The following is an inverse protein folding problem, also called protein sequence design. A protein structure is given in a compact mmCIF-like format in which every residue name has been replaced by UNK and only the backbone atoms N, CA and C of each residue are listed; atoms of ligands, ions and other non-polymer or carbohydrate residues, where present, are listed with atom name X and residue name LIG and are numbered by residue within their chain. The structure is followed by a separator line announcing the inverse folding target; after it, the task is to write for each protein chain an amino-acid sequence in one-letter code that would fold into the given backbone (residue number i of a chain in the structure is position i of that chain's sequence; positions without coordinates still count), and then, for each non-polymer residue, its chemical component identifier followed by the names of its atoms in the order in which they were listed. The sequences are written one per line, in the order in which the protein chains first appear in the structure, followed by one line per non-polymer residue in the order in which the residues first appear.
data_IF_709511635337
#
_entry.id   IF_709511635337
#
_cell.length_a   1.000
_cell.length_b   1.000
_cell.length_c   1.000
_cell.angle_alpha   90.00
_cell.angle_beta   90.00
_cell.angle_gamma   90.00
#
_symmetry.space_group_name_H-M   'P 1'
#
loop_
_entity.id
_entity.type
_entity.pdbx_description
1 polymer ?
#
# COMPACT_ATOMS: atom_id res chain seq x y z
N UNK A 1 -20.56 -47.97 13.14
CA UNK A 1 -19.72 -46.88 13.64
C UNK A 1 -18.92 -46.39 12.87
N UNK A 2 -17.51 -47.36 13.53
CA UNK A 2 -16.06 -47.14 13.11
C UNK A 2 -15.93 -46.91 11.52
N UNK A 3 -16.09 -47.14 10.82
CA UNK A 3 -16.38 -46.80 9.28
C UNK A 3 -16.85 -44.85 9.19
N UNK A 4 -17.54 -44.81 9.56
CA UNK A 4 -18.49 -43.68 9.76
C UNK A 4 -17.23 -42.42 10.17
N UNK A 5 -17.14 -43.07 11.42
CA UNK A 5 -15.96 -42.04 12.07
C UNK A 5 -15.28 -41.87 11.28
N UNK A 6 -14.35 -42.43 10.42
CA UNK A 6 -13.32 -42.82 9.73
C UNK A 6 -13.72 -41.82 8.13
N UNK A 7 -15.00 -42.11 7.52
CA UNK A 7 -15.22 -41.14 6.24
C UNK A 7 -15.39 -39.49 7.18
N UNK A 8 -15.81 -39.25 8.45
CA UNK A 8 -16.05 -38.12 9.42
C UNK A 8 -14.42 -37.09 9.05
N UNK A 9 -13.55 -37.68 9.69
CA UNK A 9 -12.50 -37.68 10.16
C UNK A 9 -11.42 -37.43 8.50
N UNK A 10 -11.64 -38.13 7.69
CA UNK A 10 -11.17 -38.05 6.35
C UNK A 10 -11.50 -36.70 5.45
N UNK A 11 -12.61 -36.19 5.56
CA UNK A 11 -13.75 -35.23 5.15
C UNK A 11 -12.95 -34.01 5.92
N UNK A 12 -12.75 -33.88 6.85
CA UNK A 12 -12.32 -32.75 8.32
C UNK A 12 -10.83 -32.62 7.61
N UNK A 13 -9.91 -33.54 7.56
CA UNK A 13 -8.65 -33.49 6.79
C UNK A 13 -8.64 -32.99 5.49
N UNK A 14 -9.37 -33.29 4.85
CA UNK A 14 -9.43 -32.26 3.57
C UNK A 14 -9.93 -31.10 3.69
N UNK A 15 -10.78 -30.32 4.59
CA UNK A 15 -11.23 -29.34 4.29
C UNK A 15 -10.14 -28.28 4.90
N UNK A 16 -9.29 -28.83 6.39
CA UNK A 16 -8.23 -28.23 6.37
C UNK A 16 -6.82 -27.85 5.42
N UNK A 17 -6.83 -29.09 5.29
CA UNK A 17 -5.74 -28.90 3.82
C UNK A 17 -6.25 -27.84 2.85
N UNK A 18 -7.57 -27.92 2.75
CA UNK A 18 -8.33 -26.89 1.58
C UNK A 18 -8.15 -26.05 2.01
N UNK A 19 -8.28 -24.86 3.69
CA UNK A 19 -8.52 -24.05 4.07
C UNK A 19 -7.19 -23.57 3.93
N UNK A 20 -5.67 -24.31 4.25
CA UNK A 20 -4.43 -24.07 4.41
C UNK A 20 -4.25 -23.41 2.77
N UNK A 21 -4.20 -24.25 1.61
CA UNK A 21 -4.14 -24.23 0.17
C UNK A 21 -4.96 -22.44 -0.03
N UNK A 22 -6.32 -22.48 0.58
CA UNK A 22 -6.59 -20.80 -0.12
C UNK A 22 -6.06 -20.31 0.89
N UNK A 23 -5.58 -20.44 1.94
CA UNK A 23 -4.79 -19.17 2.81
C UNK A 23 -3.53 -18.77 2.49
N UNK A 24 -2.87 -19.77 2.23
CA UNK A 24 -1.50 -19.22 1.43
C UNK A 24 -1.60 -18.61 -0.06
N UNK A 25 -2.45 -19.06 -0.58
CA UNK A 25 -2.72 -18.36 -1.98
C UNK A 25 -4.07 -16.55 -1.59
N UNK A 26 -4.55 -16.66 -0.50
CA UNK A 26 -5.25 -16.03 -0.21
C UNK A 26 -4.86 -14.24 -1.07
N UNK A 27 -3.82 -14.03 -1.41
CA UNK A 27 -3.52 -12.40 -1.87
C UNK A 27 -3.44 -12.33 -3.37
N UNK A 28 -3.38 -13.80 -4.07
CA UNK A 28 -3.20 -14.30 -5.12
C UNK A 28 -5.52 -13.65 -5.56
N UNK A 29 -5.95 -14.70 -4.76
CA UNK A 29 -6.82 -14.77 -4.80
C UNK A 29 -7.87 -13.41 -4.83
N UNK A 30 -7.59 -12.71 -3.81
CA UNK A 30 -7.93 -11.70 -3.54
C UNK A 30 -7.64 -10.41 -4.82
N UNK A 31 -6.51 -10.67 -5.36
CA UNK A 31 -6.11 -10.02 -6.19
C UNK A 31 -7.16 -10.26 -7.49
N UNK A 32 -7.16 -11.56 -8.19
CA UNK A 32 -7.92 -12.09 -9.28
C UNK A 32 -9.98 -11.96 -8.76
N UNK A 33 -10.12 -12.07 -7.81
CA UNK A 33 -11.41 -11.42 -7.22
C UNK A 33 -11.98 -10.19 -7.22
N UNK A 34 -11.05 -9.08 -7.25
CA UNK A 34 -10.98 -7.53 -7.37
C UNK A 34 -10.78 -7.57 -8.92
N UNK A 35 -10.18 -8.12 -9.92
CA UNK A 35 -10.31 -7.83 -11.16
C UNK A 35 -8.91 -7.73 -11.53
N UNK A 36 -7.62 -7.78 -10.75
CA UNK A 36 -6.01 -7.13 -10.69
C UNK A 36 -5.33 -8.54 -11.33
N UNK A 37 -4.30 -7.88 -12.14
CA UNK A 37 -2.95 -8.67 -12.56
C UNK A 37 -2.79 -9.60 -10.73
N UNK A 38 -2.30 -11.03 -11.28
CA UNK A 38 -2.05 -11.98 -10.16
C UNK A 38 -0.41 -11.67 -10.12
N UNK A 39 0.49 -10.95 -11.23
CA UNK A 39 1.46 -10.84 -11.00
C UNK A 39 1.55 -9.31 -10.19
N UNK A 40 2.47 -9.41 -9.48
CA UNK A 40 2.63 -7.67 -8.72
C UNK A 40 3.92 -7.77 -8.38
N UNK A 41 4.25 -6.76 -7.62
CA UNK A 41 5.75 -6.20 -7.33
C UNK A 41 4.92 -5.44 -6.07
N UNK A 42 6.06 -5.54 -5.23
CA UNK A 42 5.57 -5.05 -3.37
C UNK A 42 6.68 -3.79 -3.46
N UNK A 43 6.20 -2.66 -3.13
CA UNK A 43 6.54 -1.58 -2.90
C UNK A 43 6.81 -1.35 -1.56
N UNK A 44 5.64 -1.89 -0.39
CA UNK A 44 5.66 -1.60 1.03
C UNK A 44 5.00 -2.95 1.55
N UNK A 45 5.56 -3.09 2.44
CA UNK A 45 4.45 -4.00 3.49
C UNK A 45 5.60 -3.93 5.23
N UNK A 46 3.92 -3.74 5.88
CA UNK A 46 4.37 -3.45 7.56
C UNK A 46 3.18 -3.67 8.26
N UNK A 47 2.66 -3.62 9.49
CA UNK A 47 1.53 -3.53 10.39
C UNK A 47 1.30 -2.26 10.55
N UNK A 48 0.07 -2.19 10.34
CA UNK A 48 -0.73 -0.72 10.82
C UNK A 48 -1.32 -0.36 12.50
N UNK A 49 -2.03 0.05 12.81
CA UNK A 49 -1.81 0.46 14.10
C UNK A 49 -2.87 -0.67 14.77
N UNK A 50 -3.78 -1.49 14.29
CA UNK A 50 -4.45 -2.96 14.69
C UNK A 50 -3.73 -3.83 14.63
N UNK A 51 -2.53 -3.59 14.52
CA UNK A 51 -1.05 -5.05 14.62
C UNK A 51 -1.97 -5.69 13.53
N UNK A 52 -2.82 -5.40 12.63
CA UNK A 52 -2.72 -6.43 10.60
C UNK A 52 -1.32 -5.98 10.17
N UNK A 53 -0.81 -7.12 9.38
CA UNK A 53 0.10 -6.88 8.35
C UNK A 53 -0.52 -6.41 7.31
N UNK A 54 -0.10 -5.37 6.37
CA UNK A 54 -0.36 -4.57 5.25
C UNK A 54 0.64 -4.34 4.20
N UNK A 55 0.28 -4.76 3.17
CA UNK A 55 1.16 -4.45 1.90
C UNK A 55 0.13 -3.37 0.92
N UNK A 56 1.74 -2.79 0.61
CA UNK A 56 1.26 -1.66 -0.77
C UNK A 56 1.63 -2.59 -2.12
N UNK A 57 0.96 -2.65 -3.22
CA UNK A 57 1.76 -3.59 -4.09
C UNK A 57 1.27 -2.80 -5.73
N UNK A 58 2.04 -2.90 -6.46
CA UNK A 58 1.94 -2.65 -8.30
C UNK A 58 0.98 -4.08 -8.71
N UNK A 59 -0.25 -3.57 -9.16
CA UNK A 59 -0.52 -4.94 -10.28
C UNK A 59 -0.99 -4.74 -10.97
N UNK A 60 -0.75 -3.33 -12.11
CA UNK A 60 -0.62 -2.65 -13.35
C UNK A 60 -0.27 -3.99 -14.36
N UNK A 61 -0.85 -3.74 -15.59
CA UNK A 61 -0.28 -4.61 -16.92
C UNK A 61 -0.04 -3.05 -18.18
N UNK A 62 1.70 -3.63 -18.19
CA UNK A 62 2.39 -2.66 -19.36
C UNK A 62 2.43 -1.29 -18.75
N UNK A 63 1.74 -0.11 -19.27
CA UNK A 63 2.57 1.09 -18.84
C UNK A 63 1.55 1.78 -17.72
N UNK A 64 0.37 0.70 -17.66
CA UNK A 64 -0.60 1.15 -16.47
C UNK A 64 -0.23 0.67 -15.35
N UNK A 65 -0.11 1.58 -13.63
CA UNK A 65 0.54 0.97 -13.00
C UNK A 65 -0.74 1.08 -12.01
N UNK A 66 -1.35 0.45 -11.16
CA UNK A 66 -2.43 0.30 -10.80
C UNK A 66 -1.59 -0.20 -8.86
N UNK A 67 -1.82 0.44 -7.93
CA UNK A 67 -1.27 0.87 -6.66
C UNK A 67 -2.49 -0.01 -6.03
N UNK A 68 -2.67 -0.78 -5.41
CA UNK A 68 -3.43 -1.01 -3.80
C UNK A 68 -2.78 -1.89 -2.67
N UNK A 69 -3.80 -1.15 -2.30
CA UNK A 69 -3.59 -1.15 -0.61
C UNK A 69 -4.25 -3.05 -0.19
N UNK A 70 -3.65 -3.78 0.60
CA UNK A 70 -4.48 -5.31 1.00
C UNK A 70 -4.03 -4.95 2.80
N UNK A 71 -4.95 -5.39 3.11
CA UNK A 71 -4.13 -5.89 4.90
C UNK A 71 -5.01 -7.54 4.84
N UNK A 72 -4.26 -7.99 5.81
CA UNK A 72 -4.28 -9.51 6.60
C UNK A 72 -4.93 -9.42 7.36
N UNK A 73 -6.31 -10.09 7.59
CA UNK A 73 -7.27 -10.34 8.53
C UNK A 73 -6.25 -11.40 9.56
N UNK A 74 -7.05 -11.27 10.89
CA UNK A 74 -6.63 -12.24 11.97
C UNK A 74 -6.64 -13.50 11.32
N UNK A 75 -7.04 -13.98 10.31
CA UNK A 75 -7.41 -15.62 9.89
C UNK A 75 -6.35 -15.79 9.10
N UNK A 76 -5.72 -14.80 8.37
CA UNK A 76 -4.63 -14.98 7.62
C UNK A 76 -4.82 -14.32 6.42
N UNK A 77 -5.78 -14.00 5.71
CA UNK A 77 -6.43 -13.54 4.37
C UNK A 77 -6.19 -12.63 4.44
N UNK A 78 -6.06 -11.87 2.76
CA UNK A 78 -5.65 -10.70 2.60
C UNK A 78 -7.02 -9.88 1.60
N UNK A 79 -7.24 -8.93 2.06
CA UNK A 79 -8.18 -8.11 1.25
C UNK A 79 -8.14 -7.09 1.20
N UNK A 80 -8.50 -6.52 -0.30
CA UNK A 80 -8.23 -5.41 -0.84
C UNK A 80 -8.99 -4.56 0.25
N UNK A 81 -8.07 -3.12 0.49
CA UNK A 81 -9.52 -2.02 0.95
C UNK A 81 -9.45 -1.00 -0.11
N UNK A 82 -8.21 -0.54 -1.03
CA UNK A 82 -8.34 0.11 -1.62
C UNK A 82 -7.52 0.17 -3.04
N UNK A 83 -7.90 0.76 -3.83
CA UNK A 83 -6.52 0.88 -4.94
C UNK A 83 -6.09 2.37 -5.37
N UNK A 84 -5.74 2.95 -5.70
CA UNK A 84 -5.06 4.20 -6.85
C UNK A 84 -5.81 4.90 -7.13
N UNK A 85 -7.20 4.29 -7.65
CA UNK A 85 -8.16 4.51 -8.30
C UNK A 85 -7.96 5.18 -9.99
N UNK A 86 -8.50 5.91 -10.57
CA UNK A 86 -8.56 6.43 -11.86
C UNK A 86 -7.37 8.00 -11.44
N UNK A 87 -6.52 7.65 -12.34
CA UNK A 87 -5.59 9.11 -12.10
C UNK A 87 -5.66 9.66 -12.94
N UNK A 88 -4.73 10.79 -13.57
CA UNK A 88 -5.03 11.94 -14.54
C UNK A 88 -4.32 11.37 -15.89
N UNK A 89 -3.11 10.80 -15.51
CA UNK A 89 -2.13 9.77 -16.54
C UNK A 89 -2.81 7.94 -16.30
N UNK A 90 -2.82 7.61 -17.42
CA UNK A 90 -2.90 5.77 -16.95
C UNK A 90 -1.38 5.55 -16.86
N UNK A 91 -0.40 6.30 -17.25
CA UNK A 91 0.70 5.93 -16.97
C UNK A 91 1.60 6.66 -15.19
N UNK A 92 0.89 6.71 -14.64
CA UNK A 92 0.74 6.99 -13.01
C UNK A 92 0.25 6.75 -11.92
N UNK A 93 0.28 6.39 -11.00
CA UNK A 93 -0.45 5.62 -10.31
C UNK A 93 -0.15 6.58 -8.45
N UNK A 94 -0.42 6.64 -7.75
CA UNK A 94 -0.98 7.20 -6.34
C UNK A 94 -1.40 6.72 -5.57
N UNK A 95 -1.25 5.67 -4.04
CA UNK A 95 -2.18 5.70 -2.98
C UNK A 95 -1.67 6.45 -1.55
N UNK A 96 -2.38 6.53 -1.04
CA UNK A 96 -1.66 7.28 0.48
C UNK A 96 -2.48 6.27 1.41
N UNK A 97 -1.74 6.43 2.83
CA UNK A 97 -2.48 5.92 3.76
C UNK A 97 -2.03 6.17 4.87
N UNK A 98 -2.67 5.88 5.81
CA UNK A 98 -2.64 6.31 7.37
C UNK A 98 -2.04 5.36 8.52
N UNK A 99 -0.86 5.85 9.08
CA UNK A 99 -0.13 5.14 10.38
C UNK A 99 -0.23 5.69 11.44
N UNK A 100 -0.43 5.16 12.70
CA UNK A 100 -0.35 5.60 13.53
C UNK A 100 1.19 5.86 14.08
N UNK A 101 1.58 6.94 13.76
CA UNK A 101 2.91 7.37 13.90
C UNK A 101 3.74 7.33 15.49
N UNK A 102 2.92 7.21 16.21
CA UNK A 102 3.11 7.41 17.81
C UNK A 102 2.51 8.31 18.91
N UNK A 103 2.38 8.21 20.03
CA UNK A 103 1.79 8.94 21.23
C UNK A 103 3.07 9.15 22.42
N UNK A 104 3.29 10.48 22.53
CA UNK A 104 4.40 11.34 23.25
C UNK A 104 3.34 11.56 24.55
N UNK A 105 3.61 11.51 26.01
CA UNK A 105 2.94 11.94 27.24
C UNK A 105 4.41 11.99 28.05
N UNK A 106 4.66 13.06 28.24
CA UNK A 106 5.94 13.81 29.17
C UNK A 106 5.91 13.24 30.35
N UNK A 107 4.74 13.92 31.14
CA UNK A 107 4.36 13.37 32.39
C UNK A 107 2.88 12.40 32.66
N UNK A 108 2.58 12.28 33.97
CA UNK A 108 1.15 11.54 33.63
C UNK A 108 0.49 12.13 33.62
N UNK A 109 0.06 13.22 34.18
CA UNK A 109 -1.07 14.09 34.33
C UNK A 109 -1.26 14.67 32.55
N UNK A 110 -0.05 14.44 31.78
CA UNK A 110 -0.44 15.55 30.85
C UNK A 110 -1.08 14.56 29.59
N UNK A 111 -1.97 15.26 29.44
CA UNK A 111 -2.45 14.92 28.22
C UNK A 111 -1.86 14.63 27.04
N UNK A 112 -2.13 12.79 26.49
CA UNK A 112 -1.30 12.11 25.55
C UNK A 112 -1.33 13.14 24.23
N UNK A 113 -0.55 13.52 23.46
CA UNK A 113 -0.19 13.93 22.13
C UNK A 113 -0.46 12.56 21.31
N UNK A 114 -0.89 12.25 20.33
CA UNK A 114 -0.93 11.65 18.85
C UNK A 114 -0.44 12.13 17.47
N UNK A 115 0.47 11.72 17.51
CA UNK A 115 0.77 11.83 16.27
C UNK A 115 0.64 10.92 14.96
N UNK A 116 0.06 11.73 13.71
CA UNK A 116 -0.16 10.64 12.55
C UNK A 116 1.18 10.33 11.78
N UNK A 117 0.81 9.10 10.78
CA UNK A 117 1.81 8.76 10.10
C UNK A 117 1.47 9.02 8.65
N UNK A 118 1.42 10.08 7.60
CA UNK A 118 0.88 10.22 6.80
C UNK A 118 1.76 9.57 5.29
N UNK A 119 1.52 8.62 4.73
CA UNK A 119 1.94 8.16 3.63
C UNK A 119 1.94 7.72 2.49
N UNK A 120 2.36 8.65 1.63
CA UNK A 120 2.11 8.47 0.31
C UNK A 120 2.88 7.70 -0.48
N UNK A 121 2.54 6.98 -1.44
CA UNK A 121 3.46 5.95 -2.76
C UNK A 121 3.01 6.56 -3.71
N UNK A 122 3.73 7.16 -4.58
CA UNK A 122 3.45 7.49 -5.93
C UNK A 122 4.09 6.93 -6.71
N UNK A 123 3.97 6.05 -8.42
CA UNK A 123 4.79 4.88 -9.19
C UNK A 123 3.99 5.62 -10.92
N UNK A 124 5.37 5.46 -11.84
CA UNK A 124 4.96 5.82 -12.42
C UNK A 124 5.95 5.53 -14.09
N UNK A 125 5.55 5.82 -14.83
CA UNK A 125 6.15 5.17 -16.19
C UNK A 125 6.53 6.21 -17.17
N UNK A 126 6.50 7.50 -16.74
CA UNK A 126 6.59 8.88 -18.00
C UNK A 126 7.71 9.59 -17.65
N UNK A 127 9.10 8.97 -17.10
CA UNK A 127 10.03 10.33 -16.81
C UNK A 127 10.61 10.65 -17.49
N UNK A 128 10.83 11.94 -17.82
CA UNK A 128 11.74 11.94 -18.98
C UNK A 128 13.34 12.73 -18.53
N UNK A 129 13.44 12.86 -17.22
CA UNK A 129 14.88 12.76 -16.66
C UNK A 129 14.84 12.30 -15.36
N UNK A 130 16.12 12.61 -14.52
CA UNK A 130 16.31 12.32 -13.30
C UNK A 130 15.28 12.55 -12.93
N UNK A 131 14.28 12.26 -11.92
CA UNK A 131 13.35 12.91 -10.91
C UNK A 131 14.13 13.31 -9.46
N UNK A 132 14.38 14.38 -9.37
CA UNK A 132 14.91 15.25 -7.76
C UNK A 132 13.80 15.71 -7.07
N UNK A 133 14.14 15.75 -6.14
CA UNK A 133 12.58 16.51 -5.13
C UNK A 133 13.62 17.11 -4.38
N UNK A 134 13.34 19.05 -4.72
CA UNK A 134 13.85 19.88 -3.13
C UNK A 134 13.14 19.54 -2.05
N UNK A 135 14.00 19.35 -0.96
CA UNK A 135 13.54 19.93 0.64
C UNK A 135 12.41 21.20 0.20
N UNK A 136 12.35 22.15 -0.36
CA UNK A 136 11.87 23.28 -0.31
C UNK A 136 10.37 23.30 -1.40
N UNK A 137 10.64 22.19 -2.17
CA UNK A 137 9.08 21.68 -2.77
C UNK A 137 8.09 21.10 -1.82
N UNK A 138 8.72 20.54 -0.68
CA UNK A 138 8.26 20.15 0.24
C UNK A 138 7.36 20.26 1.64
N UNK A 139 6.51 19.53 2.00
CA UNK A 139 6.38 19.95 3.17
C UNK A 139 7.13 20.02 4.41
N UNK A 140 7.16 21.19 4.99
CA UNK A 140 8.03 21.16 6.17
C UNK A 140 8.08 19.47 7.44
N UNK A 141 9.37 18.84 7.58
CA UNK A 141 9.06 17.00 7.78
C UNK A 141 8.79 15.96 7.35
N UNK A 142 8.38 16.64 5.87
CA UNK A 142 8.08 15.40 5.08
C UNK A 142 9.69 14.70 4.68
N UNK A 143 10.02 13.51 4.77
CA UNK A 143 10.79 12.64 4.37
C UNK A 143 10.48 11.85 3.05
N UNK A 144 11.69 11.71 2.24
CA UNK A 144 10.96 11.11 1.03
C UNK A 144 12.19 9.96 0.39
N UNK A 145 11.63 9.03 -0.42
CA UNK A 145 12.40 7.98 -0.69
C UNK A 145 12.35 8.20 -2.72
N UNK A 146 13.33 8.13 -3.07
CA UNK A 146 13.12 7.95 -4.58
C UNK A 146 13.59 6.73 -5.45
N UNK A 147 13.20 6.11 -6.39
CA UNK A 147 13.82 4.71 -6.87
C UNK A 147 13.41 5.22 -8.24
N UNK A 148 14.15 5.33 -9.52
CA UNK A 148 14.06 5.06 -10.70
C UNK A 148 15.00 4.01 -11.88
N UNK A 149 14.31 4.18 -13.07
CA UNK A 149 15.10 2.67 -13.58
C UNK A 149 14.53 3.18 -14.97
N UNK A 150 15.23 4.18 -15.89
CA UNK A 150 14.74 4.59 -16.94
C UNK A 150 14.04 5.44 -17.00
N UNK A 151 12.49 5.23 -17.38
CA UNK A 151 11.14 6.08 -17.49
C UNK A 151 10.57 6.02 -16.40
N UNK A 152 10.66 4.62 -15.90
CA UNK A 152 10.16 3.99 -14.82
C UNK A 152 10.30 4.29 -13.25
N UNK A 153 9.74 4.54 -12.42
CA UNK A 153 10.05 5.36 -10.94
C UNK A 153 9.03 5.27 -10.05
N UNK A 154 9.75 5.21 -8.52
CA UNK A 154 8.42 5.45 -7.49
C UNK A 154 9.34 6.54 -6.84
N UNK A 155 8.36 7.30 -6.12
CA UNK A 155 8.46 8.27 -5.22
C UNK A 155 7.82 7.44 -3.47
N UNK A 156 8.17 7.39 -2.85
CA UNK A 156 7.54 7.12 -1.57
C UNK A 156 7.98 8.55 -0.59
N UNK A 157 6.82 8.89 0.12
CA UNK A 157 6.81 10.58 0.84
C UNK A 157 6.43 9.28 2.37
N UNK A 158 7.11 10.32 3.29
CA UNK A 158 6.27 10.16 5.13
C UNK A 158 5.82 11.70 5.16
N UNK A 159 5.12 11.86 5.87
CA UNK A 159 4.59 13.25 7.13
C UNK A 159 4.39 13.08 8.48
N UNK A 160 4.74 13.93 9.08
CA UNK A 160 3.96 13.50 10.11
C UNK A 160 2.92 15.14 10.56
N UNK A 161 3.00 16.15 9.71
CA UNK A 161 2.34 17.63 9.95
C UNK A 161 1.07 16.51 9.45
N UNK A 162 0.18 16.74 10.27
CA UNK A 162 -1.33 16.82 9.50
C UNK A 162 -1.58 17.72 8.17
N UNK A 163 -2.04 17.07 6.92
CA UNK A 163 -2.43 17.97 5.70
C UNK A 163 -2.92 18.93 6.32
N UNK A 164 -2.64 20.16 6.52
CA UNK A 164 -4.03 21.12 6.89
C UNK A 164 -4.97 21.03 5.37
N UNK A 165 -6.23 21.08 6.09
CA UNK A 165 -7.27 21.17 5.27
C UNK A 165 -7.50 20.35 3.70
N UNK A 166 -6.76 18.86 3.81
CA UNK A 166 -7.18 18.07 2.56
C UNK A 166 -6.36 18.02 1.39
N UNK A 167 -5.52 19.16 1.70
CA UNK A 167 -4.42 19.55 0.67
C UNK A 167 -3.41 18.04 0.66
N UNK A 168 -3.60 17.23 0.09
CA UNK A 168 -2.64 15.95 -0.12
C UNK A 168 -1.74 16.69 -1.39
N UNK A 169 -0.28 16.58 -1.07
CA UNK A 169 0.47 16.43 -2.14
C UNK A 169 0.30 16.48 -3.48
N UNK A 170 -0.14 17.45 -4.41
CA UNK A 170 -0.04 16.86 -5.69
C UNK A 170 1.48 16.72 -6.42
N UNK A 171 2.09 15.22 -6.09
CA UNK A 171 3.24 14.93 -6.96
C UNK A 171 3.05 15.07 -8.14
N UNK A 172 1.96 14.61 -8.40
CA UNK A 172 2.03 14.49 -10.32
C UNK A 172 1.68 15.90 -11.20
N UNK A 173 1.59 16.64 -10.82
CA UNK A 173 1.60 17.76 -10.94
C UNK A 173 2.69 18.90 -10.59
N UNK A 174 3.56 18.38 -9.26
CA UNK A 174 4.64 19.09 -9.15
C UNK A 174 5.82 18.38 -9.98
N UNK A 175 5.41 17.32 -10.51
CA UNK A 175 6.61 16.66 -11.23
C UNK A 175 6.34 17.47 -12.90
N UNK A 176 4.88 17.27 -13.36
CA UNK A 176 4.67 18.19 -14.53
C UNK A 176 5.67 19.19 -14.29
N UNK A 177 5.25 20.59 -13.66
CA UNK A 177 5.38 21.02 -13.44
C UNK A 177 6.96 21.59 -13.44
N UNK A 178 7.78 20.65 -13.07
CA UNK A 178 9.57 20.76 -13.06
C UNK A 178 9.79 19.74 -14.24
N UNK A 179 9.18 19.42 -15.35
CA UNK A 179 9.43 19.08 -16.38
C UNK A 179 10.08 17.27 -15.91
N UNK A 180 9.54 16.75 -14.99
CA UNK A 180 10.58 15.66 -14.90
C UNK A 180 9.76 14.53 -15.55
N UNK A 181 8.26 14.56 -15.65
CA UNK A 181 7.40 13.91 -16.21
C UNK A 181 6.69 14.49 -17.51
N UNK A 182 6.12 13.75 -18.50
CA UNK A 182 5.72 13.65 -19.63
C UNK A 182 4.15 12.93 -20.05
#
# INVERSE_FOLDING_TARGET
MKKIGWIILSLLIIAVITLMIIRANSLKLALSWGGYSTSYSTYHQGYNANQLEYKVIEAGEGDNPILIYLERNRFGFWKILYDSGQTPDAKFAHILWMNSGGFKKFAFQDDPTFSTEWNYLAVGTNAVKQIELSPDWLRPGTAFKIQQTGESYSIYLITFTDPEDGEIMDIYQLLLDKGMIK
#
